data_IF_186857328258
#
_entry.id   IF_186857328258
#
_cell.length_a   1.000
_cell.length_b   1.000
_cell.length_c   1.000
_cell.angle_alpha   90.00
_cell.angle_beta   90.00
_cell.angle_gamma   90.00
#
_symmetry.space_group_name_H-M   'P 1'
#
loop_
_entity.id
_entity.type
_entity.pdbx_description
1 polymer ?
#
# COMPACT_ATOMS: atom_id res chain seq x y z
N UNK A 1 -13.78 6.23 -4.57
CA UNK A 1 -12.67 5.35 -4.03
C UNK A 1 -13.50 3.87 -4.43
N UNK A 2 -13.03 3.04 -4.81
CA UNK A 2 -14.04 1.57 -4.81
C UNK A 2 -14.52 1.21 -3.16
N UNK A 3 -15.97 0.94 -2.70
CA UNK A 3 -15.98 1.06 -1.61
C UNK A 3 -16.18 -1.27 -1.50
N UNK A 4 -14.49 -1.31 -0.92
CA UNK A 4 -14.28 -3.09 -0.54
C UNK A 4 -15.18 -3.27 0.38
N UNK A 5 -15.95 -3.93 0.55
CA UNK A 5 -16.55 -4.73 1.62
C UNK A 5 -15.89 -5.36 2.43
N UNK A 6 -15.96 -5.76 3.95
CA UNK A 6 -15.28 -7.20 4.21
C UNK A 6 -15.53 -7.98 3.78
N UNK A 7 -16.53 -8.67 3.52
CA UNK A 7 -16.66 -9.97 2.43
C UNK A 7 -15.72 -9.97 1.19
N UNK A 8 -15.79 -8.39 0.54
CA UNK A 8 -14.74 -9.17 -0.59
C UNK A 8 -13.12 -8.60 -0.34
N UNK A 9 -12.73 -8.45 0.94
CA UNK A 9 -11.78 -8.93 1.77
C UNK A 9 -11.29 -9.81 1.87
N UNK A 10 -12.33 -10.44 2.42
CA UNK A 10 -12.40 -12.57 2.94
C UNK A 10 -11.84 -12.91 1.63
N UNK A 11 -12.80 -12.85 1.27
CA UNK A 11 -12.74 -13.39 -0.44
C UNK A 11 -11.56 -13.23 -1.18
N UNK A 12 -11.05 -12.03 -1.70
CA UNK A 12 -9.61 -11.91 -2.16
C UNK A 12 -8.40 -12.36 -1.45
N UNK A 13 -8.46 -12.40 -0.27
CA UNK A 13 -7.78 -13.07 0.83
C UNK A 13 -7.69 -14.64 0.31
N UNK A 14 -8.93 -15.44 0.29
CA UNK A 14 -8.87 -16.47 0.32
C UNK A 14 -8.10 -16.51 -1.12
N UNK A 15 -8.90 -16.09 -2.01
CA UNK A 15 -8.26 -16.07 -3.56
C UNK A 15 -6.73 -15.99 -3.63
N UNK A 16 -5.95 -15.22 -2.97
CA UNK A 16 -4.29 -14.56 -3.23
C UNK A 16 -3.56 -15.97 -1.94
N UNK A 17 -4.62 -16.59 -0.71
CA UNK A 17 -3.88 -17.74 -0.32
C UNK A 17 -3.83 -18.89 -1.20
N UNK A 18 -5.36 -19.08 -1.93
CA UNK A 18 -5.33 -20.32 -2.79
C UNK A 18 -3.93 -19.97 -3.69
N UNK A 19 -3.90 -18.69 -4.59
CA UNK A 19 -3.06 -18.45 -5.74
C UNK A 19 -1.38 -19.00 -5.13
N UNK A 20 -0.82 -18.73 -3.51
CA UNK A 20 0.17 -19.12 -3.16
C UNK A 20 0.57 -20.30 -2.93
N UNK A 21 -0.52 -21.27 -2.70
CA UNK A 21 -0.42 -22.80 -2.42
C UNK A 21 -0.46 -23.19 -4.41
N UNK A 22 -1.13 -23.00 -5.14
CA UNK A 22 -1.15 -23.02 -6.34
C UNK A 22 0.97 -23.19 -6.89
N UNK A 23 1.69 -21.73 -6.35
CA UNK A 23 2.76 -21.34 -6.05
C UNK A 23 3.94 -22.54 -5.83
N UNK A 24 2.88 -23.65 -4.73
CA UNK A 24 3.80 -24.38 -3.70
C UNK A 24 4.31 -23.76 -2.64
N UNK A 25 4.00 -22.61 -2.27
CA UNK A 25 3.95 -21.51 -0.83
C UNK A 25 2.99 -22.35 -0.01
N UNK A 26 2.56 -23.51 0.10
CA UNK A 26 1.74 -24.28 1.15
C UNK A 26 1.94 -24.17 2.53
N UNK A 27 3.36 -23.94 2.89
CA UNK A 27 3.86 -24.50 4.44
C UNK A 27 4.16 -22.95 4.49
N UNK A 28 4.96 -22.06 4.15
CA UNK A 28 4.73 -20.62 3.99
C UNK A 28 2.91 -20.08 4.55
N UNK A 29 2.24 -20.30 3.75
CA UNK A 29 0.69 -19.46 3.65
C UNK A 29 0.44 -20.35 4.81
N UNK A 30 0.40 -21.84 6.00
CA UNK A 30 0.24 -22.54 7.05
C UNK A 30 0.83 -21.40 8.17
N UNK A 31 2.18 -21.09 8.15
CA UNK A 31 3.04 -20.49 8.98
C UNK A 31 2.89 -18.81 8.66
N UNK A 32 1.99 -18.24 8.19
CA UNK A 32 2.18 -17.26 8.00
C UNK A 32 1.03 -16.34 8.96
N UNK A 33 0.90 -14.68 9.30
CA UNK A 33 0.17 -13.99 9.93
C UNK A 33 -1.31 -13.91 9.35
N UNK A 34 -1.59 -14.25 7.71
CA UNK A 34 -2.45 -14.41 6.90
C UNK A 34 -3.91 -15.30 7.25
N UNK A 35 -2.88 -16.29 8.05
CA UNK A 35 -4.54 -17.18 8.24
C UNK A 35 -4.73 -17.03 9.94
N UNK A 36 -4.51 -16.45 10.90
CA UNK A 36 -4.81 -15.56 11.68
C UNK A 36 -5.24 -14.53 11.08
N UNK A 37 -5.22 -13.15 10.11
CA UNK A 37 -5.84 -12.44 10.05
C UNK A 37 -7.54 -12.96 9.44
N UNK A 38 -7.11 -13.93 8.08
CA UNK A 38 -8.07 -15.16 7.30
C UNK A 38 -9.49 -15.34 8.88
N UNK A 39 -8.80 -16.06 10.05
CA UNK A 39 -9.58 -16.31 10.73
C UNK A 39 -10.38 -14.92 11.61
N UNK A 40 -10.23 -13.91 11.68
CA UNK A 40 -10.06 -12.83 12.66
C UNK A 40 -11.25 -11.42 11.31
N UNK A 41 -10.88 -11.55 10.18
CA UNK A 41 -11.86 -11.41 8.87
C UNK A 41 -12.70 -11.70 9.01
N UNK A 42 -12.69 -13.68 9.16
CA UNK A 42 -13.80 -14.57 9.15
C UNK A 42 -15.10 -13.78 10.46
N UNK A 43 -14.50 -13.88 11.22
CA UNK A 43 -15.25 -13.55 12.53
C UNK A 43 -15.67 -12.39 12.77
N UNK A 44 -15.30 -11.14 11.55
CA UNK A 44 -15.69 -9.81 11.81
C UNK A 44 -17.40 -9.75 10.36
N UNK A 45 -16.85 -10.45 9.65
CA UNK A 45 -17.69 -11.02 8.51
C UNK A 45 -19.44 -12.09 9.03
N UNK A 46 -18.77 -12.89 9.77
CA UNK A 46 -20.02 -13.49 10.39
C UNK A 46 -20.81 -12.79 11.45
N UNK A 47 -20.21 -12.08 12.20
CA UNK A 47 -20.77 -10.98 13.68
C UNK A 47 -21.39 -10.15 12.41
N UNK A 48 -21.13 -9.50 11.35
CA UNK A 48 -21.69 -8.57 10.62
C UNK A 48 -23.56 -9.67 9.73
N UNK A 49 -22.86 -10.76 9.55
CA UNK A 49 -24.17 -11.29 8.95
C UNK A 49 -25.15 -11.71 10.22
N UNK A 50 -24.77 -12.31 11.05
CA UNK A 50 -25.90 -12.77 12.19
C UNK A 50 -26.25 -12.05 13.10
N UNK A 51 -25.32 -11.02 13.11
CA UNK A 51 -25.78 -9.51 14.39
C UNK A 51 -25.74 -8.48 14.06
N UNK A 52 -25.50 -8.11 12.48
CA UNK A 52 -25.60 -6.77 12.08
C UNK A 52 -24.85 -6.05 12.43
N UNK A 53 -24.43 -4.49 12.19
CA UNK A 53 -23.73 -3.73 12.53
C UNK A 53 -23.04 -3.49 13.81
N UNK A 54 -23.97 -3.47 15.18
CA UNK A 54 -23.63 -4.01 16.17
C UNK A 54 -22.95 -5.26 17.23
N UNK A 55 -22.81 -6.32 16.56
CA UNK A 55 -22.21 -7.53 16.67
C UNK A 55 -21.05 -7.07 16.26
N UNK A 56 -21.27 -6.65 14.46
CA UNK A 56 -19.70 -6.16 13.86
C UNK A 56 -18.43 -5.69 14.48
N UNK A 57 -19.08 -4.36 15.07
CA UNK A 57 -18.47 -3.40 16.27
C UNK A 57 -18.29 -4.21 17.50
N UNK A 58 -18.58 -4.67 17.97
CA UNK A 58 -18.54 -5.68 19.01
C UNK A 58 -17.61 -6.34 18.92
N UNK A 59 -17.04 -7.14 17.91
CA UNK A 59 -16.30 -7.89 17.74
C UNK A 59 -15.21 -7.54 17.41
N UNK A 60 -15.00 -6.23 16.80
CA UNK A 60 -14.24 -5.51 16.16
C UNK A 60 -13.14 -5.19 17.17
N UNK A 61 -14.19 -4.65 18.47
CA UNK A 61 -13.65 -3.60 19.75
C UNK A 61 -13.05 -5.30 20.26
N UNK A 62 -12.88 -6.68 20.39
CA UNK A 62 -12.64 -7.48 21.04
C UNK A 62 -10.82 -7.21 21.34
N UNK A 63 -10.50 -7.17 19.99
CA UNK A 63 -9.29 -6.67 19.90
C UNK A 63 -9.21 -5.98 18.84
N UNK A 64 -9.07 -4.60 18.67
CA UNK A 64 -9.51 -3.62 18.13
C UNK A 64 -7.84 -3.48 17.61
N UNK A 65 -6.91 -3.84 17.49
CA UNK A 65 -5.17 -3.85 17.11
C UNK A 65 -5.41 -4.82 16.22
N UNK A 66 -5.71 -5.89 16.80
CA UNK A 66 -5.23 -7.05 15.61
C UNK A 66 -6.62 -7.40 14.46
N UNK A 67 -7.67 -6.85 14.94
CA UNK A 67 -8.92 -6.29 13.91
C UNK A 67 -8.51 -5.43 12.80
N UNK A 68 -8.25 -4.58 13.39
CA UNK A 68 -7.81 -2.98 12.50
C UNK A 68 -6.29 -3.84 11.42
N UNK A 69 -5.05 -4.55 11.75
CA UNK A 69 -4.47 -5.12 11.04
C UNK A 69 -5.13 -6.19 10.26
N UNK A 70 -5.90 -7.31 11.09
CA UNK A 70 -6.21 -7.94 10.01
C UNK A 70 -6.87 -7.57 8.68
N UNK A 71 -7.63 -6.61 8.66
CA UNK A 71 -9.10 -6.06 7.57
C UNK A 71 -7.45 -5.14 6.81
N UNK A 72 -6.58 -4.15 7.08
CA UNK A 72 -5.73 -3.72 6.51
C UNK A 72 -4.77 -4.83 5.39
N UNK A 73 -4.26 -5.66 6.15
CA UNK A 73 -3.27 -6.37 5.34
C UNK A 73 -3.75 -7.51 4.32
N UNK A 74 -5.23 -7.79 5.45
CA UNK A 74 -5.93 -8.50 4.18
C UNK A 74 -6.51 -7.89 2.69
N UNK A 75 -6.72 -6.82 3.21
CA UNK A 75 -7.36 -6.21 1.73
C UNK A 75 -6.22 -5.78 1.00
N UNK A 76 -4.60 -5.27 1.73
CA UNK A 76 -3.46 -5.43 1.15
C UNK A 76 -3.20 -6.55 0.15
N UNK A 77 -3.06 -7.52 0.89
CA UNK A 77 -2.77 -8.74 0.05
C UNK A 77 -3.57 -9.50 -1.11
N UNK A 78 -5.05 -9.08 -0.83
CA UNK A 78 -6.00 -9.38 -1.37
C UNK A 78 -5.95 -9.11 -2.96
N UNK A 79 -6.19 -7.34 -2.81
CA UNK A 79 -5.86 -6.71 -3.62
C UNK A 79 -4.41 -7.01 -4.83
N UNK A 80 -3.80 -7.42 -4.08
CA UNK A 80 -2.34 -8.07 -5.23
C UNK A 80 -2.36 -9.36 -5.73
N UNK A 81 -3.39 -9.69 -5.49
CA UNK A 81 -3.64 -11.13 -6.16
C UNK A 81 -3.78 -11.06 -7.78
N UNK A 82 -4.34 -10.69 -8.11
CA UNK A 82 -4.81 -10.29 -9.70
C UNK A 82 -3.58 -10.24 -10.45
N UNK A 83 -2.71 -9.18 -10.17
CA UNK A 83 -1.07 -8.34 -10.45
C UNK A 83 -0.07 -9.83 -10.37
N UNK A 84 -0.14 -10.72 -9.43
CA UNK A 84 0.70 -11.64 -8.76
C UNK A 84 0.35 -13.13 -9.95
N UNK A 85 -0.69 -13.38 -10.16
CA UNK A 85 -1.50 -14.21 -10.93
C UNK A 85 -1.02 -13.84 -12.19
N UNK A 86 -0.95 -12.71 -13.26
CA UNK A 86 -0.56 -12.70 -14.53
C UNK A 86 0.95 -12.48 -14.51
N UNK A 87 1.81 -12.04 -13.60
CA UNK A 87 3.11 -12.10 -13.28
C UNK A 87 3.98 -13.43 -13.50
N UNK A 88 2.92 -14.14 -13.00
CA UNK A 88 3.33 -15.68 -12.89
C UNK A 88 4.32 -16.01 -11.84
N UNK A 89 4.33 -17.54 -11.49
CA UNK A 89 4.88 -17.95 -10.09
C UNK A 89 6.39 -17.78 -10.05
N UNK A 90 7.42 -18.07 -11.69
CA UNK A 90 8.72 -17.65 -11.30
C UNK A 90 9.02 -16.30 -11.06
N UNK A 91 8.54 -15.43 -11.64
CA UNK A 91 9.13 -14.00 -10.87
C UNK A 91 8.76 -13.73 -9.76
N UNK A 92 7.88 -14.48 -8.88
CA UNK A 92 7.62 -13.82 -8.02
C UNK A 92 7.28 -14.79 -6.45
N UNK A 93 7.95 -16.27 -6.77
CA UNK A 93 7.61 -16.65 -5.87
C UNK A 93 8.64 -16.87 -4.69
N UNK A 94 9.50 -16.24 -4.79
CA UNK A 94 10.92 -16.31 -3.54
C UNK A 94 10.78 -14.79 -3.17
N UNK A 95 9.79 -13.88 -3.50
CA UNK A 95 9.61 -12.43 -2.01
C UNK A 95 8.31 -12.79 -2.20
N UNK A 96 7.19 -13.52 -2.50
CA UNK A 96 5.66 -13.92 -2.28
C UNK A 96 6.32 -14.48 -1.00
N UNK A 97 7.13 -16.09 -0.83
CA UNK A 97 7.36 -16.05 0.23
C UNK A 97 7.79 -15.03 1.45
N UNK A 98 8.74 -14.64 1.01
CA UNK A 98 9.16 -13.58 2.13
C UNK A 98 8.09 -12.67 2.12
N UNK A 99 6.71 -11.99 1.99
CA UNK A 99 5.51 -11.44 2.24
C UNK A 99 4.91 -12.08 3.40
N UNK A 100 4.91 -13.55 3.35
CA UNK A 100 3.87 -14.25 4.04
C UNK A 100 4.64 -14.57 5.27
N UNK A 101 6.31 -14.30 5.87
CA UNK A 101 6.87 -14.29 6.80
C UNK A 101 6.55 -12.61 7.99
N UNK A 102 6.83 -13.07 9.09
CA UNK A 102 6.92 -11.78 10.46
C UNK A 102 5.91 -12.12 11.05
N UNK A 103 6.09 -11.26 11.74
CA UNK A 103 4.73 -11.25 13.61
C UNK A 103 3.58 -11.17 12.86
N UNK A 104 2.55 -11.57 13.47
CA UNK A 104 1.32 -11.01 13.57
C UNK A 104 0.86 -9.86 13.67
N UNK A 105 1.45 -9.18 14.52
CA UNK A 105 1.11 -7.65 14.70
C UNK A 105 2.15 -6.75 14.35
N UNK A 106 2.50 -5.88 13.83
CA UNK A 106 3.39 -4.61 13.34
C UNK A 106 4.23 -3.73 14.49
N UNK A 107 3.80 -4.14 15.92
CA UNK A 107 4.20 -3.87 16.98
C UNK A 107 5.37 -4.88 17.54
N UNK A 108 5.06 -6.27 17.16
CA UNK A 108 6.06 -7.29 17.41
C UNK A 108 7.15 -7.17 16.44
N UNK A 109 7.57 -6.25 15.19
CA UNK A 109 8.58 -5.87 14.69
C UNK A 109 9.45 -5.56 14.69
N UNK A 110 11.29 -5.92 14.76
CA UNK A 110 12.19 -5.25 14.80
C UNK A 110 13.11 -5.82 13.66
N UNK A 111 14.23 -4.63 13.84
CA UNK A 111 14.90 -4.75 12.32
C UNK A 111 15.06 -5.68 11.69
N UNK A 112 15.06 -6.88 12.05
CA UNK A 112 15.68 -8.19 11.05
C UNK A 112 13.98 -8.88 10.28
N UNK A 113 12.62 -8.57 11.01
CA UNK A 113 11.26 -9.07 10.81
C UNK A 113 10.26 -7.58 10.32
N UNK A 114 11.10 -6.70 9.40
CA UNK A 114 9.85 -5.91 8.75
C UNK A 114 10.22 -5.67 7.36
N UNK A 115 11.33 -6.84 6.66
CA UNK A 115 10.91 -7.25 5.58
C UNK A 115 9.90 -7.78 5.02
N UNK A 116 9.03 -8.62 5.66
CA UNK A 116 7.99 -9.03 4.57
C UNK A 116 6.92 -8.10 4.37
N UNK A 117 6.67 -7.00 5.39
CA UNK A 117 5.68 -5.55 5.02
C UNK A 117 6.38 -4.53 4.23
N UNK A 118 7.43 -4.85 4.20
CA UNK A 118 7.76 -3.95 3.25
C UNK A 118 8.06 -4.22 1.46
N UNK A 119 7.85 -5.40 1.33
CA UNK A 119 7.60 -6.22 0.00
C UNK A 119 6.56 -6.37 -0.09
N UNK A 120 5.80 -6.49 1.26
CA UNK A 120 4.07 -6.65 0.34
C UNK A 120 3.96 -4.56 -0.04
N UNK A 121 4.48 -3.75 0.40
CA UNK A 121 4.35 -2.78 -0.18
C UNK A 121 4.67 -2.28 -1.05
N UNK A 122 5.81 -3.02 -1.71
CA UNK A 122 6.20 -2.94 -3.06
C UNK A 122 5.42 -3.29 -4.47
N UNK A 123 4.39 -5.12 -3.70
CA UNK A 123 3.64 -5.37 -4.48
C UNK A 123 2.57 -4.63 -4.57
N UNK A 124 2.22 -3.62 -3.28
CA UNK A 124 0.94 -2.92 -3.56
C UNK A 124 1.10 -1.92 -4.70
N UNK A 125 2.36 -1.34 -4.45
CA UNK A 125 2.41 0.03 -5.62
C UNK A 125 2.63 -0.94 -7.28
N UNK A 126 3.22 -1.99 -7.05
CA UNK A 126 3.23 -2.69 -8.59
C UNK A 126 1.98 -3.24 -8.85
N UNK A 127 0.94 -3.76 -8.36
CA UNK A 127 -0.39 -4.06 -8.50
C UNK A 127 -0.98 -2.61 -8.70
N UNK A 128 -0.91 -1.49 -8.32
CA UNK A 128 -1.74 -0.02 -8.96
C UNK A 128 -1.00 0.15 -10.14
N UNK A 129 -0.15 -0.18 -10.36
CA UNK A 129 0.55 0.69 -11.44
C UNK A 129 0.14 -0.02 -12.89
N UNK A 130 0.25 -1.74 -12.43
CA UNK A 130 -0.44 -2.85 -13.31
C UNK A 130 -1.65 -2.35 -13.06
N UNK A 131 -2.41 -2.30 -12.68
CA UNK A 131 -4.25 -1.80 -12.70
C UNK A 131 -4.31 -0.21 -13.80
N UNK A 132 -2.91 0.67 -13.38
CA UNK A 132 -3.45 1.70 -14.34
C UNK A 132 -2.71 1.58 -15.81
N UNK A 133 -2.87 0.39 -16.11
CA UNK A 133 -2.22 -0.27 -17.88
C UNK A 133 -0.68 0.24 -18.19
N UNK A 134 -0.07 -0.26 -16.75
CA UNK A 134 1.35 -0.15 -16.89
C UNK A 134 1.96 -0.99 -16.54
N UNK A 135 2.86 -1.34 -17.04
CA UNK A 135 4.15 -2.84 -17.08
C UNK A 135 4.95 -2.37 -15.93
N UNK A 136 4.46 -2.74 -14.50
CA UNK A 136 5.79 -2.26 -13.42
C UNK A 136 6.56 -4.03 -13.28
N UNK A 137 7.52 -4.06 -12.91
CA UNK A 137 8.51 -4.99 -12.54
C UNK A 137 9.28 -4.62 -11.11
N UNK A 138 9.18 -5.74 -10.57
CA UNK A 138 9.51 -5.90 -9.09
C UNK A 138 11.07 -5.97 -9.56
N UNK A 139 11.69 -5.24 -8.15
CA UNK A 139 13.11 -5.37 -8.43
C UNK A 139 13.80 -5.63 -6.68
N UNK A 140 15.01 -6.03 -6.68
CA UNK A 140 15.41 -5.75 -5.38
C UNK A 140 16.13 -3.86 -5.03
N UNK A 141 16.42 -3.02 -6.26
CA UNK A 141 16.98 -2.09 -6.48
C UNK A 141 16.64 -0.98 -7.82
N UNK A 142 15.63 -0.59 -8.34
CA UNK A 142 15.00 0.15 -7.18
C UNK A 142 13.87 -1.01 -7.00
N UNK A 143 13.22 -0.83 -6.17
CA UNK A 143 11.57 -1.86 -5.42
C UNK A 143 10.63 -1.88 -6.58
N UNK A 144 10.32 -0.60 -7.25
CA UNK A 144 9.45 -1.09 -8.51
C UNK A 144 10.00 -0.35 -9.25
N UNK A 145 10.34 -0.91 -10.79
CA UNK A 145 10.12 0.00 -12.50
C UNK A 145 9.09 0.06 -13.16
N UNK A 146 8.74 1.08 -13.67
CA UNK A 146 7.99 0.69 -14.72
C UNK A 146 8.40 2.08 -16.18
N UNK A 147 7.61 1.79 -17.19
CA UNK A 147 7.77 2.29 -18.18
C UNK A 147 6.64 3.78 -18.02
N UNK A 148 6.38 4.84 -18.79
CA UNK A 148 5.51 5.82 -19.49
C UNK A 148 6.03 6.29 -20.80
N UNK A 149 5.50 5.66 -21.64
CA UNK A 149 5.76 6.55 -22.87
C UNK A 149 7.92 6.68 -23.12
N UNK A 150 8.10 5.61 -23.27
CA UNK A 150 9.58 5.59 -23.20
C UNK A 150 10.48 6.10 -22.33
N UNK A 151 9.83 6.49 -20.74
CA UNK A 151 10.67 7.49 -20.31
C UNK A 151 10.23 6.00 -18.69
N UNK A 152 11.68 5.90 -18.15
CA UNK A 152 11.74 4.80 -17.04
C UNK A 152 11.67 5.32 -15.74
N UNK A 153 10.62 4.75 -14.81
CA UNK A 153 10.55 5.61 -12.90
C UNK A 153 11.22 4.45 -12.67
N UNK A 154 11.78 5.18 -11.61
CA UNK A 154 12.24 3.62 -10.77
C UNK A 154 11.63 5.12 -9.20
N UNK A 155 10.84 3.77 -8.59
CA UNK A 155 10.15 3.67 -7.68
C UNK A 155 10.94 3.02 -6.21
N UNK A 156 11.28 4.15 -5.55
CA UNK A 156 11.99 3.39 -3.94
C UNK A 156 10.48 3.06 -2.71
N UNK A 157 10.17 2.30 -2.84
CA UNK A 157 9.25 1.69 -1.78
C UNK A 157 9.74 1.89 0.18
N UNK A 158 8.68 3.09 0.29
CA UNK A 158 9.25 2.96 2.49
C UNK A 158 8.37 2.75 3.10
N UNK A 159 8.39 2.07 4.19
CA UNK A 159 7.25 1.96 5.43
C UNK A 159 7.75 2.55 6.67
N UNK A 160 7.42 3.94 6.62
CA UNK A 160 8.17 4.59 8.01
C UNK A 160 7.25 4.06 9.28
N UNK A 161 7.96 3.78 10.18
CA UNK A 161 7.44 3.20 11.04
C UNK A 161 6.76 3.93 12.20
N UNK A 162 7.50 5.36 12.27
CA UNK A 162 7.07 6.63 12.80
C UNK A 162 7.28 7.51 12.37
N UNK A 163 6.53 8.54 12.57
CA UNK A 163 6.13 10.00 12.25
C UNK A 163 8.44 11.12 12.18
N UNK A 164 9.04 10.71 12.76
CA UNK A 164 10.39 10.85 12.76
C UNK A 164 10.79 9.80 11.34
N UNK A 165 10.64 8.82 11.29
CA UNK A 165 11.10 7.93 10.54
C UNK A 165 11.15 8.30 9.07
N UNK A 166 9.90 8.63 9.31
CA UNK A 166 9.35 9.67 7.50
C UNK A 166 10.62 10.18 6.90
N UNK A 167 11.06 11.10 7.82
CA UNK A 167 12.43 12.01 7.60
C UNK A 167 13.17 10.88 6.74
N UNK A 168 14.19 10.00 7.73
CA UNK A 168 15.50 9.06 7.71
C UNK A 168 14.80 8.21 7.04
N UNK A 169 13.86 7.89 6.14
CA UNK A 169 13.11 6.89 5.02
C UNK A 169 13.66 7.97 3.54
N UNK A 170 12.79 9.06 3.73
CA UNK A 170 13.18 9.77 2.46
C UNK A 170 14.37 10.22 2.63
N UNK A 171 15.37 10.09 3.07
CA UNK A 171 17.23 10.83 2.98
C UNK A 171 17.44 9.08 2.60
N UNK A 172 17.39 7.65 2.62
CA UNK A 172 17.83 7.08 2.67
C UNK A 172 17.36 6.65 0.88
N UNK A 173 15.92 6.74 0.99
CA UNK A 173 15.11 6.39 -0.94
C UNK A 173 16.45 7.47 -1.46
N UNK A 174 16.57 8.16 -0.98
CA UNK A 174 17.13 9.45 -2.13
C UNK A 174 18.59 9.26 -2.18
N UNK A 175 19.33 8.46 -1.49
CA UNK A 175 20.77 7.94 -1.18
C UNK A 175 20.58 6.92 -2.53
N UNK A 176 19.93 5.88 -2.23
CA UNK A 176 19.49 4.92 -3.55
C UNK A 176 18.97 4.97 -4.41
N UNK A 177 18.47 5.93 -5.82
CA UNK A 177 18.20 6.45 -6.65
C UNK A 177 19.34 7.00 -7.71
N UNK A 178 20.13 7.74 -7.41
CA UNK A 178 20.66 8.87 -8.16
C UNK A 178 21.71 8.12 -8.50
N UNK A 179 22.56 7.14 -8.64
CA UNK A 179 23.67 6.41 -9.14
C UNK A 179 23.23 5.38 -10.24
N UNK A 180 21.44 5.15 -9.93
CA UNK A 180 21.30 3.80 -10.82
C UNK A 180 20.47 4.94 -12.53
N UNK A 181 19.91 6.21 -11.72
CA UNK A 181 19.22 7.14 -12.70
C UNK A 181 20.45 7.37 -13.56
N UNK A 182 21.36 7.52 -13.20
CA UNK A 182 22.63 8.29 -13.52
C UNK A 182 23.53 7.28 -14.93
N UNK A 183 23.26 5.83 -14.23
CA UNK A 183 23.43 5.09 -15.26
C UNK A 183 23.12 4.52 -16.81
N UNK A 184 21.34 5.21 -16.47
CA UNK A 184 20.43 5.32 -17.49
C UNK A 184 20.77 6.61 -18.65
N UNK A 185 22.03 7.75 -18.19
CA UNK A 185 22.15 8.70 -18.79
C UNK A 185 21.18 9.70 -18.92
N UNK A 186 20.18 9.85 -17.68
CA UNK A 186 18.92 10.42 -18.16
C UNK A 186 17.95 10.02 -18.65
N UNK A 187 17.76 8.53 -18.74
CA UNK A 187 16.52 7.79 -19.38
C UNK A 187 15.56 7.69 -18.30
N UNK A 188 15.93 7.51 -16.85
CA UNK A 188 15.03 7.20 -15.69
C UNK A 188 15.20 8.67 -14.69
N UNK A 189 13.58 8.76 -13.84
CA UNK A 189 13.08 9.70 -12.90
C UNK A 189 12.73 8.53 -11.93
N UNK A 190 13.13 9.27 -10.84
CA UNK A 190 13.11 8.71 -9.43
C UNK A 190 12.13 8.88 -8.45
N UNK A 191 11.37 8.36 -8.36
CA UNK A 191 9.68 8.56 -7.17
C UNK A 191 10.38 7.41 -6.16
N UNK A 192 9.58 8.72 -4.71
CA UNK A 192 9.33 7.85 -3.41
C UNK A 192 8.32 7.26 -3.05
N UNK A 193 7.71 6.55 -2.76
CA UNK A 193 6.71 5.46 -2.10
C UNK A 193 6.35 5.57 -1.00
N UNK A 194 5.57 5.92 -0.13
CA UNK A 194 5.78 6.12 1.26
C UNK A 194 4.37 5.68 1.82
N UNK A 195 3.98 4.57 2.58
CA UNK A 195 3.04 4.08 3.31
C UNK A 195 3.18 4.46 4.33
N UNK A 196 1.78 5.28 4.74
CA UNK A 196 1.03 5.64 6.24
C UNK A 196 0.71 4.88 6.62
N UNK A 197 0.26 4.07 6.40
CA UNK A 197 -0.68 3.13 6.92
C UNK A 197 -0.69 2.74 8.34
N UNK A 198 0.62 2.09 8.71
CA UNK A 198 0.76 1.85 10.08
C UNK A 198 0.85 3.02 10.76
N UNK A 199 1.13 4.08 10.72
CA UNK A 199 0.70 5.29 10.99
C UNK A 199 -0.52 5.86 11.44
N UNK A 200 -1.71 5.34 10.50
CA UNK A 200 -2.83 5.67 10.26
C UNK A 200 -4.13 4.93 11.25
N UNK A 201 -3.08 3.42 11.59
CA UNK A 201 -3.96 2.14 12.12
C UNK A 201 -3.46 2.11 13.44
N UNK A 202 -3.84 2.40 14.27
CA UNK A 202 -2.96 2.84 15.42
C UNK A 202 -4.09 1.67 16.63
N UNK A 203 -4.95 1.04 15.70
CA UNK A 203 -5.42 -0.29 16.28
C UNK A 203 -7.03 0.44 17.36
N UNK A 204 -7.21 1.58 17.40
CA UNK A 204 -8.10 2.36 18.49
C UNK A 204 -9.70 2.68 17.60
N UNK A 205 -9.35 2.87 16.39
CA UNK A 205 -10.47 3.35 15.57
C UNK A 205 -10.47 3.17 14.00
N UNK A 206 -12.24 2.90 13.57
CA UNK A 206 -12.38 2.79 12.06
C UNK A 206 -12.11 4.30 11.87
N UNK A 207 -12.00 4.53 10.61
CA UNK A 207 -11.89 5.80 9.77
C UNK A 207 -13.77 5.94 9.45
N UNK A 208 -14.06 6.67 10.23
CA UNK A 208 -15.45 7.12 10.01
C UNK A 208 -15.77 8.24 8.84
N UNK A 209 -16.75 7.91 7.95
CA UNK A 209 -16.99 9.11 6.97
C UNK A 209 -18.31 9.04 6.03
N UNK A 210 -18.80 9.88 5.67
CA UNK A 210 -20.15 9.78 4.84
C UNK A 210 -20.23 10.28 3.10
N UNK A 211 -19.79 9.44 2.71
CA UNK A 211 -20.02 9.30 1.30
C UNK A 211 -18.80 8.89 0.35
N UNK A 212 -17.87 9.07 -0.39
CA UNK A 212 -16.31 8.72 -0.92
C UNK A 212 -15.76 9.71 -0.73
N UNK A 213 -16.58 11.13 -1.27
CA UNK A 213 -15.98 12.32 -1.32
C UNK A 213 -15.20 12.89 -0.05
N UNK A 214 -16.22 12.53 1.20
CA UNK A 214 -15.56 12.88 2.68
C UNK A 214 -14.74 11.95 2.80
N UNK A 215 -14.53 10.63 2.37
CA UNK A 215 -13.68 9.24 2.64
C UNK A 215 -12.26 10.00 2.28
N UNK A 216 -12.09 10.46 0.99
CA UNK A 216 -10.95 10.86 0.49
C UNK A 216 -10.17 11.90 0.91
N UNK A 217 -11.32 13.16 1.27
CA UNK A 217 -10.90 14.48 1.49
C UNK A 217 -10.03 14.26 3.04
N UNK A 218 -10.57 13.30 4.06
CA UNK A 218 -10.02 12.92 5.24
C UNK A 218 -8.54 11.71 4.88
N UNK A 219 -8.57 11.37 4.03
CA UNK A 219 -7.20 10.36 4.13
C UNK A 219 -6.01 11.16 3.42
N UNK A 220 -6.71 11.77 2.49
CA UNK A 220 -6.26 13.10 1.61
C UNK A 220 -5.66 14.33 3.00
N UNK A 221 -5.94 15.04 3.86
CA UNK A 221 -5.78 15.86 5.21
C UNK A 221 -4.80 15.04 5.45
N UNK A 222 -4.96 13.31 6.26
CA UNK A 222 -4.08 13.16 7.28
C UNK A 222 -2.75 12.24 6.19
N UNK A 223 -2.65 12.56 5.23
CA UNK A 223 -1.77 12.53 4.28
C UNK A 223 -1.10 13.68 3.98
N UNK A 224 -1.04 14.38 3.57
CA UNK A 224 -1.02 15.71 3.61
C UNK A 224 -0.40 16.51 4.97
N UNK A 225 -1.38 16.17 6.36
CA UNK A 225 -0.14 16.20 7.41
C UNK A 225 1.06 15.56 7.44
N UNK A 226 1.15 14.81 7.38
CA UNK A 226 2.31 14.10 7.37
C UNK A 226 3.49 14.48 6.57
N UNK A 227 3.23 15.00 5.01
CA UNK A 227 4.17 15.37 4.22
C UNK A 227 4.48 16.89 4.49
N UNK A 228 3.48 17.64 4.89
CA UNK A 228 3.90 18.59 5.81
C UNK A 228 5.04 18.60 6.86
N UNK A 229 5.04 17.94 7.83
CA UNK A 229 5.96 17.44 8.99
C UNK A 229 7.19 17.36 8.38
N UNK A 230 7.08 16.52 6.86
CA UNK A 230 8.57 16.12 6.37
C UNK A 230 9.31 17.16 5.29
N UNK A 231 8.66 17.97 5.07
CA UNK A 231 8.82 19.19 4.16
C UNK A 231 10.53 19.16 4.06
N UNK A 232 10.89 19.93 4.93
CA UNK A 232 12.15 20.06 5.26
C UNK A 232 13.24 19.27 4.35
N UNK A 233 12.92 18.10 4.73
CA UNK A 233 13.41 16.69 4.46
C UNK A 233 13.39 16.35 2.71
N UNK A 234 12.22 16.70 1.84
CA UNK A 234 11.32 16.12 0.86
C UNK A 234 11.88 17.72 -0.25
N UNK A 235 12.29 18.65 0.16
CA UNK A 235 12.29 20.06 -0.31
C UNK A 235 13.91 19.63 -0.72
N UNK A 236 14.84 19.50 -0.03
CA UNK A 236 16.22 19.03 -0.71
C UNK A 236 16.70 17.49 -1.41
N UNK A 237 15.58 17.36 -1.90
CA UNK A 237 16.00 15.82 -2.72
C UNK A 237 16.81 16.18 -3.88
N UNK A 238 17.44 15.62 -4.27
CA UNK A 238 18.07 15.66 -5.58
C UNK A 238 16.90 16.04 -7.21
N UNK A 239 17.38 16.63 -7.96
CA UNK A 239 16.23 16.66 -8.94
C UNK A 239 16.07 15.53 -9.93
N UNK A 240 16.64 14.92 -10.04
CA UNK A 240 16.57 13.51 -10.70
C UNK A 240 15.25 12.46 -9.47
N UNK A 241 14.69 13.08 -8.46
CA UNK A 241 13.64 12.75 -7.91
C UNK A 241 12.45 13.76 -8.46
N UNK A 242 11.76 13.35 -8.92
CA UNK A 242 10.70 14.47 -9.63
C UNK A 242 9.23 14.05 -8.60
N UNK A 243 8.99 13.24 -7.86
CA UNK A 243 8.06 13.40 -6.81
C UNK A 243 8.04 12.31 -5.98
N UNK A 244 6.71 12.46 -4.89
CA UNK A 244 6.30 11.21 -4.06
C UNK A 244 5.20 11.13 -3.99
N UNK A 245 4.73 9.98 -3.64
CA UNK A 245 3.58 9.30 -3.55
C UNK A 245 3.40 8.74 -2.05
N UNK A 246 2.18 9.41 -1.49
CA UNK A 246 1.84 9.11 -0.19
C UNK A 246 1.06 8.16 0.10
N UNK A 247 1.07 7.21 0.75
CA UNK A 247 -0.35 6.13 0.29
C UNK A 247 -0.42 5.48 1.80
N UNK A 248 -1.85 5.29 2.15
CA UNK A 248 -2.63 5.04 2.70
C UNK A 248 -3.92 4.27 2.66
N UNK A 249 -3.77 3.12 3.28
CA UNK A 249 -4.85 2.01 3.78
C UNK A 249 -5.44 2.16 4.82
N UNK A 250 -6.70 1.90 5.49
CA UNK A 250 -7.44 1.77 6.63
C UNK A 250 -8.89 1.40 6.87
N UNK A 251 -9.21 0.53 7.68
CA UNK A 251 -10.92 -0.49 7.99
C UNK A 251 -11.39 1.58 8.36
N UNK A 252 -12.70 1.02 7.62
CA UNK A 252 -13.47 2.34 7.77
C UNK A 252 -15.02 1.55 7.61
N UNK A 253 -15.88 2.72 7.98
CA UNK A 253 -17.16 2.90 8.08
C UNK A 253 -18.06 4.16 7.33
N UNK A 254 -18.74 3.91 6.41
CA UNK A 254 -19.48 4.71 5.37
C UNK A 254 -20.57 4.85 6.12
N UNK A 255 -21.28 6.29 6.92
CA UNK A 255 -22.21 5.92 7.73
C UNK A 255 -23.16 6.66 7.11
N UNK A 256 -23.35 7.23 5.22
CA UNK A 256 -24.09 7.59 4.49
C UNK A 256 -25.09 6.33 4.30
N UNK A 257 -24.63 4.93 3.93
CA UNK A 257 -24.97 4.12 3.85
C UNK A 257 -24.76 2.86 4.81
N UNK A 258 -24.55 3.24 5.72
CA UNK A 258 -23.94 1.76 7.08
C UNK A 258 -23.12 0.66 6.83
N UNK A 259 -22.51 1.19 5.84
CA UNK A 259 -21.36 -0.11 5.30
C UNK A 259 -19.78 -0.02 6.16
N UNK A 260 -19.85 -0.97 6.54
CA UNK A 260 -18.29 -1.30 6.66
C UNK A 260 -17.35 -1.71 5.64
N UNK A 261 -16.21 -0.95 5.47
CA UNK A 261 -15.41 -1.20 4.12
C UNK A 261 -13.94 -0.91 4.52
N UNK A 262 -13.14 -0.73 3.35
CA UNK A 262 -11.75 -0.29 3.41
C UNK A 262 -11.74 1.27 2.86
N UNK A 263 -11.42 1.65 3.39
CA UNK A 263 -10.75 3.38 2.26
C UNK A 263 -9.29 3.06 2.46
N UNK A 264 -8.93 3.68 0.90
CA UNK A 264 -7.40 3.54 0.54
C UNK A 264 -7.20 5.22 -0.09
N UNK A 265 -6.22 5.75 -0.18
CA UNK A 265 -6.03 6.98 -0.64
C UNK A 265 -4.57 7.25 -1.18
N UNK A 266 -4.07 7.88 -2.43
CA UNK A 266 -2.69 7.77 -2.17
C UNK A 266 -3.11 9.67 -2.87
N UNK A 267 -1.82 10.25 -1.93
CA UNK A 267 -1.69 11.98 -2.47
C UNK A 267 -0.08 11.88 -3.41
N UNK A 268 0.00 12.65 -4.40
CA UNK A 268 0.88 13.02 -4.73
C UNK A 268 1.32 14.23 -4.90
N UNK A 269 2.89 14.35 -4.34
CA UNK A 269 3.72 15.58 -4.06
C UNK A 269 4.44 15.67 -5.32
N UNK A 270 4.49 16.32 -6.37
CA UNK A 270 5.31 16.73 -7.51
C UNK A 270 6.35 17.42 -6.74
N UNK A 271 7.44 17.13 -7.43
CA UNK A 271 9.29 18.02 -6.80
C UNK A 271 9.55 18.43 -8.07
N UNK A 272 9.82 17.88 -9.28
CA UNK A 272 10.10 19.04 -10.18
C UNK A 272 9.26 20.38 -10.36
N UNK A 273 10.47 21.01 -11.19
CA UNK A 273 9.35 22.49 -11.53
C UNK A 273 8.24 22.13 -12.53
N UNK A 274 7.30 23.26 -11.84
CA UNK A 274 5.91 23.01 -12.89
C UNK A 274 6.65 23.41 -14.20
N UNK A 275 5.54 22.62 -14.99
CA UNK A 275 6.16 23.06 -16.19
C UNK A 275 7.44 22.08 -16.95
N UNK A 276 8.07 21.63 -16.09
CA UNK A 276 9.23 21.40 -16.66
C UNK A 276 9.17 19.79 -17.45
N UNK A 277 10.08 19.48 -18.27
CA UNK A 277 9.95 17.92 -18.87
C UNK A 277 9.62 16.89 -17.56
N UNK A 278 10.56 16.96 -16.58
CA UNK A 278 10.13 16.16 -15.28
C UNK A 278 9.07 16.07 -15.11
N UNK A 279 8.11 17.03 -14.51
CA UNK A 279 6.67 17.47 -14.09
C UNK A 279 6.13 17.11 -15.47
N UNK A 280 6.31 17.40 -16.47
CA UNK A 280 5.17 16.59 -17.25
C UNK A 280 5.48 14.79 -17.79
N UNK A 281 6.59 14.63 -17.49
CA UNK A 281 6.47 13.41 -17.44
C UNK A 281 5.79 12.34 -15.92
N UNK A 282 6.39 13.19 -15.24
CA UNK A 282 5.93 12.43 -13.70
C UNK A 282 4.10 12.46 -13.62
N UNK A 283 3.72 13.80 -14.18
CA UNK A 283 2.27 13.81 -14.36
C UNK A 283 1.38 12.90 -15.77
N UNK A 284 2.24 12.03 -16.59
CA UNK A 284 1.94 10.85 -17.13
C UNK A 284 1.65 10.14 -16.42
N UNK A 285 2.73 9.64 -15.35
CA UNK A 285 2.67 8.30 -14.16
C UNK A 285 1.61 8.59 -13.11
N UNK A 286 1.24 9.63 -12.28
CA UNK A 286 0.49 10.36 -11.80
C UNK A 286 -1.20 10.00 -12.26
N UNK A 287 -1.39 10.64 -13.36
CA UNK A 287 -2.76 10.63 -14.00
C UNK A 287 -3.22 9.12 -14.47
N UNK A 288 -1.96 8.39 -14.62
CA UNK A 288 -2.56 7.15 -14.82
C UNK A 288 -2.92 6.20 -13.30
N UNK A 289 -1.70 6.35 -12.73
CA UNK A 289 -2.74 6.02 -11.09
C UNK A 289 -3.86 6.79 -10.58
N UNK A 290 -3.91 8.13 -10.73
CA UNK A 290 -5.19 8.95 -10.50
C UNK A 290 -6.36 7.99 -11.28
N UNK A 291 -6.32 7.07 -12.04
CA UNK A 291 -7.81 6.23 -12.68
C UNK A 291 -7.81 5.69 -11.77
N UNK A 292 -7.30 4.78 -11.28
CA UNK A 292 -7.44 4.13 -10.14
C UNK A 292 -7.90 4.61 -8.36
N UNK A 293 -7.05 5.99 -8.25
CA UNK A 293 -7.57 5.87 -6.96
C UNK A 293 -8.58 6.86 -6.78
N UNK A 294 -9.16 7.88 -8.25
CA UNK A 294 -9.75 8.71 -8.48
C UNK A 294 -10.73 8.79 -9.37
N UNK A 295 -11.69 7.60 -9.78
CA UNK A 295 -13.49 7.70 -10.03
C UNK A 295 -13.80 8.61 -8.89
N UNK A 296 -14.04 9.69 -9.86
CA UNK A 296 -14.32 11.13 -9.51
C UNK A 296 -15.31 10.97 -9.17
#
# INVERSE_FOLDING_TARGET
MDRVTWDAVLARLDDALALCHRFGLGKEVAASRFIEYRRVVTGLVTALHDGGQDAAREEFHRDSALSMIALTEAAEFGDVGDFISQYGEHGVRRTLGRVLDGPVLPADEDPNSNDPRNRLFEFVIASKLWRAGLQPRLGDRPDVSCEVRGKTFFIECKRPLTARGVKGRITDAAAMLPDRIDATGGQALGVIALSLTRRLNLGDKLLVYRGEADGKEKLSRALATAAAFARSDWERLPGNIVGLLWHAITPALDESIHLYTIAQYMNVQPLAPSLSFEEQWFRLLYEALGRIWGHA
#
